data_IF_110387674100
#
_entry.id   IF_110387674100
#
_cell.length_a   1.000
_cell.length_b   1.000
_cell.length_c   1.000
_cell.angle_alpha   90.00
_cell.angle_beta   90.00
_cell.angle_gamma   90.00
#
_symmetry.space_group_name_H-M   'P 1'
#
loop_
_entity.id
_entity.type
_entity.pdbx_description
1 polymer ?
#
# COMPACT_ATOMS: atom_id res chain seq x y z
N UNK A 1 30.99 24.31 -70.71
CA UNK A 1 30.49 25.21 -69.60
C UNK A 1 32.07 24.76 -68.66
N UNK A 2 32.11 25.69 -68.74
CA UNK A 2 33.91 25.83 -68.41
C UNK A 2 33.90 25.37 -66.71
N UNK A 3 34.87 24.64 -66.66
CA UNK A 3 35.12 23.59 -65.61
C UNK A 3 35.41 24.79 -64.01
N UNK A 4 35.59 25.53 -64.16
CA UNK A 4 35.86 26.99 -63.12
C UNK A 4 34.31 27.88 -62.86
N UNK A 5 33.92 27.84 -63.86
CA UNK A 5 32.57 27.84 -63.58
C UNK A 5 31.42 27.58 -62.69
N UNK A 6 31.85 26.32 -62.77
CA UNK A 6 31.19 25.06 -61.74
C UNK A 6 31.73 24.75 -60.32
N UNK A 7 32.91 25.33 -60.45
CA UNK A 7 33.19 25.35 -58.92
C UNK A 7 33.16 26.57 -58.02
N UNK A 8 33.29 27.38 -58.71
CA UNK A 8 32.53 28.46 -58.14
C UNK A 8 31.56 29.08 -57.95
N UNK A 9 30.74 28.24 -58.68
CA UNK A 9 29.05 28.24 -58.48
C UNK A 9 28.94 27.12 -56.90
N UNK A 10 29.65 26.04 -56.64
CA UNK A 10 29.30 25.49 -55.78
C UNK A 10 30.47 25.96 -54.27
N UNK A 11 31.34 26.56 -54.29
CA UNK A 11 32.11 27.49 -53.54
C UNK A 11 30.77 28.55 -53.24
N UNK A 12 30.46 29.03 -54.19
CA UNK A 12 28.98 30.57 -53.61
C UNK A 12 27.99 29.61 -53.29
N UNK A 13 28.06 28.50 -53.66
CA UNK A 13 26.50 28.20 -52.79
C UNK A 13 26.99 27.24 -51.52
N UNK A 14 28.44 26.73 -50.96
CA UNK A 14 28.94 26.22 -49.82
C UNK A 14 28.94 27.12 -48.41
N UNK A 15 29.08 28.42 -49.30
CA UNK A 15 29.20 30.07 -48.32
C UNK A 15 27.64 30.26 -48.35
N UNK A 16 26.33 30.37 -49.08
CA UNK A 16 25.42 30.69 -49.14
C UNK A 16 24.83 29.99 -47.75
N UNK A 17 25.07 28.45 -47.97
CA UNK A 17 24.41 27.70 -47.13
C UNK A 17 24.78 28.22 -45.40
N UNK A 18 26.12 28.51 -45.22
CA UNK A 18 26.39 29.09 -43.50
C UNK A 18 26.32 30.17 -43.54
N UNK A 19 25.36 30.77 -44.65
CA UNK A 19 25.39 32.02 -44.33
C UNK A 19 23.78 32.32 -42.66
N UNK A 20 22.90 31.65 -43.03
CA UNK A 20 22.02 31.58 -41.82
C UNK A 20 22.44 30.50 -40.38
N UNK A 21 24.07 30.12 -40.10
CA UNK A 21 23.85 29.11 -39.25
C UNK A 21 23.98 30.09 -38.22
N UNK A 22 23.14 30.18 -37.44
CA UNK A 22 22.81 30.36 -36.17
C UNK A 22 23.34 29.54 -35.04
N UNK A 23 23.98 29.91 -33.81
CA UNK A 23 24.16 29.01 -33.13
C UNK A 23 22.69 28.37 -32.10
N UNK A 24 23.19 27.03 -32.35
CA UNK A 24 22.34 26.07 -32.23
C UNK A 24 21.98 26.60 -30.51
N UNK A 25 20.54 27.01 -30.03
CA UNK A 25 20.42 27.45 -28.51
C UNK A 25 19.44 25.84 -28.32
N UNK A 26 19.42 25.27 -26.95
CA UNK A 26 18.37 24.21 -26.64
C UNK A 26 17.34 24.81 -26.99
N UNK A 27 16.72 23.66 -27.27
CA UNK A 27 15.04 23.41 -27.66
C UNK A 27 14.91 23.86 -26.67
N UNK A 28 13.82 24.87 -26.78
CA UNK A 28 12.47 25.39 -25.28
C UNK A 28 12.07 23.70 -24.50
N UNK A 29 12.02 23.27 -22.88
CA UNK A 29 11.48 23.31 -22.33
C UNK A 29 12.46 22.01 -22.36
N UNK A 30 13.84 21.65 -22.68
CA UNK A 30 14.72 20.75 -22.70
C UNK A 30 15.27 20.16 -20.96
N UNK A 31 15.21 21.43 -20.16
CA UNK A 31 15.16 20.95 -19.32
C UNK A 31 14.09 20.72 -18.17
N UNK A 32 13.09 20.66 -18.43
CA UNK A 32 11.62 20.92 -17.85
C UNK A 32 11.28 18.89 -18.18
N UNK A 33 11.66 18.71 -19.27
CA UNK A 33 11.63 17.16 -19.76
C UNK A 33 12.28 16.69 -19.28
N UNK A 34 13.90 16.86 -18.92
CA UNK A 34 14.99 15.82 -18.66
C UNK A 34 14.59 15.91 -17.05
N UNK A 35 14.48 17.11 -15.86
CA UNK A 35 14.07 17.13 -15.05
C UNK A 35 12.57 15.94 -14.53
N UNK A 36 12.03 15.88 -15.04
CA UNK A 36 10.58 14.89 -14.93
C UNK A 36 11.16 13.51 -15.28
N UNK A 37 11.19 13.60 -16.39
CA UNK A 37 12.35 12.19 -16.29
C UNK A 37 12.88 11.73 -15.26
N UNK A 38 14.05 12.84 -14.72
CA UNK A 38 14.71 12.11 -13.87
C UNK A 38 13.90 11.75 -12.34
N UNK A 39 12.81 12.69 -11.81
CA UNK A 39 12.20 12.78 -10.82
C UNK A 39 11.23 10.84 -10.65
N UNK A 40 10.66 10.69 -11.91
CA UNK A 40 9.47 9.68 -12.08
C UNK A 40 10.82 8.34 -12.85
N UNK A 41 11.96 8.54 -12.88
CA UNK A 41 13.03 7.30 -12.88
C UNK A 41 12.74 6.76 -11.30
N UNK A 42 12.59 7.55 -10.29
CA UNK A 42 13.09 7.02 -8.92
C UNK A 42 12.22 6.04 -8.18
N UNK A 43 10.70 7.07 -9.04
CA UNK A 43 9.18 6.61 -8.33
C UNK A 43 8.62 5.48 -8.13
N UNK A 44 9.13 4.46 -9.74
CA UNK A 44 8.09 3.68 -10.34
C UNK A 44 8.33 2.30 -9.33
N UNK A 45 9.11 1.94 -8.33
CA UNK A 45 8.97 0.48 -7.68
C UNK A 45 8.46 0.73 -6.06
N UNK A 46 8.99 2.37 -5.78
CA UNK A 46 8.26 2.49 -4.09
C UNK A 46 7.10 3.31 -4.08
N UNK A 47 6.43 3.53 -5.11
CA UNK A 47 5.22 4.22 -5.68
C UNK A 47 4.24 3.20 -5.44
N UNK A 48 4.60 2.12 -6.12
CA UNK A 48 3.73 1.11 -6.36
C UNK A 48 3.26 0.12 -4.85
N UNK A 49 4.43 -0.02 -4.69
CA UNK A 49 4.43 -0.56 -3.00
C UNK A 49 3.44 0.68 -2.31
N UNK A 50 3.40 1.67 -2.10
CA UNK A 50 2.76 2.86 -1.23
C UNK A 50 1.72 2.37 -1.50
N UNK A 51 1.17 2.78 -2.67
CA UNK A 51 0.15 2.16 -3.09
C UNK A 51 -0.82 1.40 -3.29
N UNK A 52 -0.06 0.39 -3.08
CA UNK A 52 -0.44 -1.16 -2.62
C UNK A 52 -1.03 -0.65 -1.13
N UNK A 53 0.25 -0.48 -0.19
CA UNK A 53 -0.20 -0.33 1.25
C UNK A 53 -1.60 0.44 1.59
N UNK A 54 -1.22 1.81 0.59
CA UNK A 54 -2.73 2.80 1.24
C UNK A 54 -3.87 1.92 0.61
N UNK A 55 -4.12 0.63 0.17
CA UNK A 55 -5.07 0.09 -0.43
C UNK A 55 -5.79 -0.36 1.22
N UNK A 56 -7.38 0.02 1.16
CA UNK A 56 -7.86 -0.79 2.81
C UNK A 56 -7.75 -2.26 2.84
N UNK A 57 -7.71 -2.82 1.30
CA UNK A 57 -7.40 -4.31 1.66
C UNK A 57 -6.37 -4.46 2.88
N UNK A 58 -5.17 -3.72 2.21
CA UNK A 58 -3.86 -4.56 2.82
C UNK A 58 -4.28 -4.40 4.88
N UNK A 59 -5.31 -3.53 5.07
CA UNK A 59 -5.59 -3.20 6.79
C UNK A 59 -6.24 -4.11 7.32
N UNK A 60 -6.80 -5.07 6.43
CA UNK A 60 -7.45 -6.73 6.87
C UNK A 60 -6.73 -7.40 6.35
N UNK A 61 -5.75 -7.66 5.44
CA UNK A 61 -4.51 -8.85 5.33
C UNK A 61 -3.58 -8.65 6.52
N UNK A 62 -3.24 -7.61 7.26
CA UNK A 62 -2.66 -6.95 8.46
C UNK A 62 -2.84 -7.84 9.66
N UNK A 63 -4.43 -7.15 9.60
CA UNK A 63 -5.42 -7.63 11.15
C UNK A 63 -5.11 -9.34 10.77
N UNK A 64 -5.82 -9.69 10.05
CA UNK A 64 -5.53 -11.18 9.38
C UNK A 64 -4.58 -12.17 10.17
N UNK A 65 -3.53 -11.32 9.43
CA UNK A 65 -2.17 -11.96 9.64
C UNK A 65 -1.47 -11.82 11.26
N UNK A 66 -1.88 -10.81 11.79
CA UNK A 66 -1.84 -10.65 13.31
C UNK A 66 -2.43 -11.50 14.53
N UNK A 67 -3.78 -12.02 14.02
CA UNK A 67 -4.86 -12.72 14.14
C UNK A 67 -4.16 -14.15 14.58
N UNK A 68 -3.64 -14.48 12.94
CA UNK A 68 -3.73 -16.00 12.65
C UNK A 68 -1.92 -16.40 13.33
N UNK A 69 -0.99 -15.37 13.47
CA UNK A 69 0.05 -15.36 14.38
C UNK A 69 -0.48 -15.90 15.24
N UNK A 70 -1.06 -15.20 16.31
CA UNK A 70 -1.79 -15.30 17.66
C UNK A 70 -1.73 -16.86 18.06
N UNK A 71 -3.54 -16.77 17.20
CA UNK A 71 -3.93 -18.49 17.26
C UNK A 71 -3.14 -19.54 16.57
N UNK A 72 -1.92 -19.42 16.07
CA UNK A 72 -1.03 -20.21 15.74
C UNK A 72 0.05 -20.67 17.08
N UNK A 73 0.34 -19.31 17.55
CA UNK A 73 0.74 -19.80 18.52
C UNK A 73 0.16 -20.43 19.72
N UNK A 74 -0.85 -20.12 19.90
CA UNK A 74 -1.84 -20.81 20.97
C UNK A 74 -1.58 -22.18 20.76
N UNK A 75 -2.11 -22.43 19.04
CA UNK A 75 -2.11 -24.19 18.77
C UNK A 75 -1.21 -24.79 18.81
N UNK A 76 0.48 -24.11 19.03
CA UNK A 76 1.33 -25.10 19.01
C UNK A 76 1.89 -25.13 20.55
N UNK A 77 1.50 -23.84 21.34
CA UNK A 77 1.57 -23.86 22.75
C UNK A 77 0.68 -24.69 23.87
N UNK A 78 -0.46 -24.89 23.00
CA UNK A 78 -1.54 -26.01 23.86
C UNK A 78 -0.71 -27.31 23.90
N UNK A 79 -0.29 -27.42 25.21
CA UNK A 79 -0.06 -29.08 25.61
C UNK A 79 -1.22 -29.66 25.70
N UNK A 80 -1.34 -31.02 24.72
CA UNK A 80 -2.55 -31.70 24.88
C UNK A 80 -3.17 -32.25 25.99
N UNK A 81 -4.22 -30.84 26.38
CA UNK A 81 -5.47 -31.18 27.43
C UNK A 81 -6.93 -31.37 27.06
N UNK A 82 -6.88 -32.80 27.12
CA UNK A 82 -8.03 -33.64 26.90
C UNK A 82 -9.01 -32.50 27.67
N UNK A 83 -9.71 -31.49 26.83
CA UNK A 83 -10.23 -30.47 28.27
C UNK A 83 -12.15 -31.16 27.92
N UNK A 84 -12.07 -31.36 29.17
CA UNK A 84 -13.28 -32.12 29.68
C UNK A 84 -14.17 -30.60 29.31
N UNK A 85 -15.11 -30.07 28.63
CA UNK A 85 -15.99 -28.94 28.72
C UNK A 85 -16.50 -28.63 30.28
N UNK A 86 -15.62 -27.54 30.30
CA UNK A 86 -16.06 -26.77 32.04
C UNK A 86 -16.44 -25.63 31.24
N UNK A 87 -17.86 -25.28 30.91
CA UNK A 87 -18.09 -24.31 30.20
C UNK A 87 -17.78 -23.16 31.69
N UNK A 88 -17.34 -21.53 31.26
CA UNK A 88 -17.23 -20.70 31.84
C UNK A 88 -18.79 -20.06 31.95
N UNK A 89 -19.05 -20.57 32.73
CA UNK A 89 -20.71 -20.44 33.49
C UNK A 89 -20.51 -18.84 34.19
N UNK A 90 -21.52 -17.80 33.51
CA UNK A 90 -21.59 -16.76 34.11
C UNK A 90 -21.97 -16.83 35.36
N UNK A 91 -21.39 -17.24 35.99
CA UNK A 91 -21.89 -17.63 38.30
C UNK A 91 -22.01 -16.46 38.74
N UNK A 92 -22.52 -15.11 38.79
CA UNK A 92 -23.30 -14.20 38.35
C UNK A 92 -24.59 -14.11 38.22
N UNK A 93 -25.01 -14.72 37.29
CA UNK A 93 -26.87 -14.02 37.18
C UNK A 93 -28.07 -15.03 38.01
N UNK A 94 -27.64 -16.38 38.14
CA UNK A 94 -27.76 -18.08 38.54
C UNK A 94 -27.84 -17.28 40.52
N UNK A 95 -27.00 -16.42 41.00
CA UNK A 95 -27.09 -16.79 42.73
C UNK A 95 -28.43 -15.71 43.06
N UNK A 96 -29.04 -14.72 42.22
CA UNK A 96 -29.48 -13.66 42.34
C UNK A 96 -31.31 -14.43 42.42
N UNK A 97 -31.46 -15.22 41.40
CA UNK A 97 -32.48 -15.95 41.06
C UNK A 97 -32.74 -17.09 42.25
N UNK A 98 -31.58 -17.77 43.17
CA UNK A 98 -31.55 -18.95 43.56
C UNK A 98 -31.89 -18.59 44.62
N UNK A 99 -31.80 -16.92 45.71
CA UNK A 99 -31.71 -16.35 46.68
C UNK A 99 -33.50 -15.81 46.62
N UNK A 100 -33.99 -14.98 45.67
CA UNK A 100 -35.70 -14.63 45.53
C UNK A 100 -35.96 -15.76 45.62
N UNK A 101 -35.63 -17.14 45.15
CA UNK A 101 -36.96 -18.81 44.94
C UNK A 101 -36.83 -19.02 46.67
N UNK A 102 -35.63 -19.03 47.28
CA UNK A 102 -35.90 -19.18 48.83
C UNK A 102 -36.68 -18.47 49.60
N UNK A 103 -36.65 -16.91 49.13
CA UNK A 103 -36.83 -16.18 49.82
C UNK A 103 -39.07 -15.77 49.74
N UNK A 104 -39.11 -16.61 48.16
CA UNK A 104 -40.80 -16.77 48.32
C UNK A 104 -41.01 -18.08 49.05
N UNK A 105 -40.25 -18.83 48.99
CA UNK A 105 -40.50 -20.43 49.98
C UNK A 105 -40.72 -20.62 51.63
N UNK A 106 -40.18 -19.15 51.83
CA UNK A 106 -40.72 -19.09 53.48
C UNK A 106 -41.35 -17.82 53.55
N UNK A 107 -42.12 -17.43 52.69
CA UNK A 107 -43.00 -16.28 52.61
C UNK A 107 -44.57 -17.16 52.39
N UNK A 108 -44.31 -18.14 51.82
CA UNK A 108 -45.56 -19.21 51.49
C UNK A 108 -45.88 -20.43 52.63
N UNK A 109 -45.22 -20.57 53.88
CA UNK A 109 -45.53 -21.56 55.32
C UNK A 109 -46.90 -20.59 55.71
N UNK A 110 -47.90 -20.73 54.91
CA UNK A 110 -49.17 -20.54 55.69
C UNK A 110 -49.72 -21.59 57.20
N UNK A 111 -50.51 -21.53 58.26
CA UNK A 111 -50.27 -22.07 59.11
C UNK A 111 -51.63 -22.86 59.43
#
# INVERSE_FOLDING_TARGET
MNNNDHINKLTEAALSSLDNAERATAKPYLFTRLNARMQNANESNWDNALRFISKPAFAFVSLCLVVAINAMVIAYNYPDKTTTVTEEQYASVDEYSSSVTVLNDIENIEP
#
